data_IF_429649972721
#
_entry.id   IF_429649972721
#
_cell.length_a   1.000
_cell.length_b   1.000
_cell.length_c   1.000
_cell.angle_alpha   90.00
_cell.angle_beta   90.00
_cell.angle_gamma   90.00
#
_symmetry.space_group_name_H-M   'P 1'
#
loop_
_entity.id
_entity.type
_entity.pdbx_description
1 polymer ?
#
# COMPACT_ATOMS: atom_id res chain seq x y z
N UNK A 1 -15.77 -5.16 35.50
CA UNK A 1 -14.03 -5.86 35.30
C UNK A 1 -13.71 -4.63 34.31
N UNK A 2 -12.67 -4.07 34.35
CA UNK A 2 -12.33 -3.10 33.35
C UNK A 2 -10.99 -3.53 32.78
N UNK A 3 -10.90 -3.60 31.60
CA UNK A 3 -10.08 -4.26 30.47
C UNK A 3 -9.59 -3.71 29.71
N UNK A 4 -8.42 -2.81 29.51
CA UNK A 4 -7.49 -2.26 29.23
C UNK A 4 -6.41 -2.51 28.32
N UNK A 5 -6.56 -2.70 26.70
CA UNK A 5 -5.48 -2.72 25.89
C UNK A 5 -4.99 -1.49 25.25
N UNK A 6 -3.81 -1.37 24.38
CA UNK A 6 -3.37 -0.72 24.04
C UNK A 6 -3.00 -1.18 22.24
N UNK A 7 -3.69 -0.46 21.54
CA UNK A 7 -3.30 -1.05 20.12
C UNK A 7 -3.10 -0.18 18.95
N UNK A 8 -2.44 -0.01 18.34
CA UNK A 8 -1.83 1.00 16.96
C UNK A 8 -3.54 0.63 16.21
N UNK A 9 -3.34 1.99 16.03
CA UNK A 9 -4.63 2.50 14.57
C UNK A 9 -4.36 1.96 13.24
N UNK A 10 -5.64 0.55 13.36
CA UNK A 10 -5.45 -0.10 11.83
C UNK A 10 -6.68 -0.33 11.95
N UNK A 11 -7.29 -0.38 10.40
CA UNK A 11 -8.37 -1.18 10.27
C UNK A 11 -8.84 -2.35 10.87
N UNK A 12 -7.96 -3.17 11.32
CA UNK A 12 -8.18 -4.54 12.00
C UNK A 12 -9.04 -3.75 13.31
N UNK A 13 -8.20 -3.02 14.04
CA UNK A 13 -8.87 -2.33 15.50
C UNK A 13 -10.42 -1.90 15.25
N UNK A 14 -10.56 -1.08 14.10
CA UNK A 14 -11.80 -1.12 13.85
C UNK A 14 -12.70 -1.95 13.60
N UNK A 15 -12.66 -3.00 12.75
CA UNK A 15 -13.30 -4.29 11.91
C UNK A 15 -13.70 -5.11 13.69
N UNK A 16 -12.51 -4.77 14.40
CA UNK A 16 -12.25 -5.82 16.05
C UNK A 16 -13.44 -5.12 16.63
N UNK A 17 -13.58 -3.39 16.84
CA UNK A 17 -14.03 -2.79 17.28
C UNK A 17 -15.58 -2.85 17.14
N UNK A 18 -16.26 -3.28 15.79
CA UNK A 18 -17.06 -3.54 15.35
C UNK A 18 -17.53 -4.92 15.17
N UNK A 19 -16.95 -5.96 15.70
CA UNK A 19 -17.62 -7.32 16.26
C UNK A 19 -17.94 -7.17 17.44
N UNK A 20 -17.51 -6.35 18.66
CA UNK A 20 -17.70 -6.06 19.39
C UNK A 20 -19.14 -6.04 19.93
N UNK A 21 -19.43 -4.87 19.12
CA UNK A 21 -20.44 -4.17 19.13
C UNK A 21 -21.66 -5.13 18.71
N UNK A 22 -21.14 -6.06 17.64
CA UNK A 22 -22.11 -7.05 16.61
C UNK A 22 -22.76 -8.29 18.00
N UNK A 23 -21.34 -8.58 18.86
CA UNK A 23 -21.28 -9.62 19.58
C UNK A 23 -22.17 -8.93 20.77
N UNK A 24 -22.90 -7.73 21.29
CA UNK A 24 -23.93 -7.65 21.84
C UNK A 24 -23.17 -6.31 22.85
N UNK A 25 -21.83 -6.33 22.83
CA UNK A 25 -21.32 -5.03 23.50
C UNK A 25 -21.45 -3.45 23.21
N UNK A 26 -22.27 -3.07 24.09
CA UNK A 26 -22.56 -1.79 23.89
C UNK A 26 -21.60 -0.61 23.63
N UNK A 27 -22.57 -0.02 22.80
CA UNK A 27 -21.04 1.07 23.03
C UNK A 27 -20.47 1.61 24.02
N UNK A 28 -21.45 2.52 25.00
CA UNK A 28 -21.63 3.03 26.48
C UNK A 28 -20.39 2.09 27.47
N UNK A 29 -20.09 0.90 26.45
CA UNK A 29 -19.16 0.00 27.43
C UNK A 29 -18.18 -0.05 26.95
N UNK A 30 -17.45 0.55 25.87
CA UNK A 30 -16.69 1.36 25.00
C UNK A 30 -15.66 1.93 25.19
N UNK A 31 -14.62 2.55 25.71
CA UNK A 31 -13.45 3.23 25.79
C UNK A 31 -12.45 3.55 24.60
N UNK A 32 -12.65 4.08 23.67
CA UNK A 32 -11.49 4.73 22.89
C UNK A 32 -10.74 5.51 23.09
N UNK A 33 -9.35 5.46 23.91
CA UNK A 33 -8.57 7.18 23.72
C UNK A 33 -7.53 7.12 22.97
N UNK A 34 -7.15 7.95 21.79
CA UNK A 34 -6.45 8.04 21.51
C UNK A 34 -4.94 8.86 22.33
N UNK A 35 -4.31 7.62 21.86
CA UNK A 35 -2.78 7.44 22.33
C UNK A 35 -1.91 8.39 21.72
N UNK A 36 -1.41 9.73 21.34
CA UNK A 36 -0.09 10.21 20.57
C UNK A 36 1.37 9.76 20.92
N UNK A 37 1.59 9.01 20.67
CA UNK A 37 3.02 7.84 20.74
C UNK A 37 3.96 9.27 19.91
N UNK A 38 4.60 9.89 19.99
CA UNK A 38 5.77 10.21 19.22
C UNK A 38 6.87 9.30 18.92
N UNK A 39 6.80 8.51 18.13
CA UNK A 39 7.75 7.68 17.53
C UNK A 39 8.34 8.80 16.09
N UNK A 40 9.09 9.38 16.30
CA UNK A 40 9.98 9.56 15.06
C UNK A 40 10.85 8.64 14.25
N UNK A 41 10.31 7.67 13.90
CA UNK A 41 10.79 6.49 12.86
C UNK A 41 10.64 6.02 11.97
N UNK A 42 11.00 6.14 10.71
CA UNK A 42 11.09 5.66 9.57
C UNK A 42 9.98 5.29 8.94
N UNK A 43 9.40 6.27 8.44
CA UNK A 43 8.22 5.92 7.47
C UNK A 43 8.30 5.51 6.15
N UNK A 44 9.35 4.16 6.05
CA UNK A 44 9.71 3.46 4.29
C UNK A 44 9.21 2.58 4.66
N UNK A 45 8.92 1.41 5.65
CA UNK A 45 8.38 0.27 5.64
C UNK A 45 6.90 -0.05 6.31
N UNK A 46 6.51 0.69 6.80
CA UNK A 46 4.95 1.01 7.15
C UNK A 46 4.11 0.95 6.30
N UNK A 47 4.28 1.22 5.02
CA UNK A 47 3.29 1.40 3.55
C UNK A 47 3.27 -0.41 3.25
N UNK A 48 3.98 -1.46 3.43
CA UNK A 48 3.76 -3.11 3.13
C UNK A 48 2.49 -3.22 4.33
N UNK A 49 2.49 -2.71 4.88
CA UNK A 49 1.47 -3.02 5.91
C UNK A 49 0.30 -2.50 6.61
N UNK A 50 0.31 -1.06 5.91
CA UNK A 50 -1.17 -0.12 6.01
C UNK A 50 -2.11 -0.96 4.86
N UNK A 51 -3.14 -1.35 5.87
CA UNK A 51 -4.27 -1.59 4.72
C UNK A 51 -5.30 -0.50 4.06
N UNK A 52 -4.45 0.59 3.67
CA UNK A 52 -4.92 1.76 2.78
C UNK A 52 -4.75 1.54 1.51
N UNK A 53 -4.57 0.49 0.90
CA UNK A 53 -4.76 -0.09 -0.29
C UNK A 53 -4.36 0.60 -1.83
N UNK A 54 -3.54 1.34 -1.28
CA UNK A 54 -2.21 2.02 -1.76
C UNK A 54 -0.81 1.51 -1.62
N UNK A 55 -0.99 0.33 -1.89
CA UNK A 55 0.29 -0.57 -2.05
C UNK A 55 1.51 -0.37 -3.18
N UNK A 56 2.98 0.26 -2.85
CA UNK A 56 3.49 0.38 -4.00
C UNK A 56 3.42 -0.66 -5.04
N UNK A 57 3.48 -1.87 -4.45
CA UNK A 57 3.09 -3.33 -5.57
C UNK A 57 2.18 -3.50 -6.60
N UNK A 58 1.30 -2.97 -6.37
CA UNK A 58 -0.20 -2.92 -6.95
C UNK A 58 0.07 -2.35 -8.13
N UNK A 59 0.46 -1.05 -8.67
CA UNK A 59 0.71 -0.08 -9.36
C UNK A 59 1.73 -1.05 -10.10
N UNK A 60 2.63 -1.32 -9.63
CA UNK A 60 4.21 -2.05 -10.55
C UNK A 60 3.50 -3.44 -10.79
N UNK A 61 2.77 -4.59 -10.41
CA UNK A 61 2.19 -5.67 -10.46
C UNK A 61 0.87 -5.36 -11.71
N UNK A 62 0.01 -4.42 -11.87
CA UNK A 62 -0.48 -4.15 -12.77
C UNK A 62 0.24 -3.76 -14.43
N UNK A 63 0.90 -2.82 -14.42
CA UNK A 63 1.95 -2.33 -14.89
C UNK A 63 2.99 -3.39 -15.78
N UNK A 64 3.38 -4.82 -14.61
CA UNK A 64 4.27 -5.65 -15.12
C UNK A 64 3.31 -6.94 -15.32
N UNK A 65 2.16 -7.36 -14.66
CA UNK A 65 0.94 -8.01 -15.86
C UNK A 65 0.48 -7.53 -17.07
N UNK A 66 0.03 -6.30 -17.26
CA UNK A 66 -0.03 -5.71 -18.81
C UNK A 66 1.03 -5.76 -19.78
N UNK A 67 2.55 -5.65 -19.38
CA UNK A 67 3.41 -5.73 -19.90
C UNK A 67 4.14 -7.11 -20.41
N UNK A 68 3.72 -7.98 -19.58
CA UNK A 68 4.07 -9.18 -19.85
C UNK A 68 3.21 -9.50 -21.08
N UNK A 69 1.70 -9.62 -20.94
CA UNK A 69 0.86 -9.89 -21.92
C UNK A 69 1.35 -9.67 -23.23
N UNK A 70 1.64 -8.25 -23.43
CA UNK A 70 2.46 -7.25 -24.64
C UNK A 70 3.59 -8.43 -25.26
N UNK A 71 4.21 -8.77 -24.26
CA UNK A 71 5.48 -9.33 -24.25
C UNK A 71 5.30 -10.63 -25.12
N UNK A 72 4.32 -11.45 -24.03
CA UNK A 72 4.03 -12.88 -25.22
C UNK A 72 3.21 -12.72 -26.60
N UNK A 73 1.98 -11.66 -26.68
CA UNK A 73 1.53 -11.15 -28.03
C UNK A 73 2.93 -11.22 -29.18
N UNK A 74 4.03 -10.15 -28.38
CA UNK A 74 4.91 -9.57 -29.95
C UNK A 74 5.93 -11.25 -30.01
N UNK A 75 6.20 -12.52 -28.73
CA UNK A 75 6.92 -13.01 -28.14
C UNK A 75 6.81 -14.26 -29.33
N UNK A 76 5.60 -13.99 -29.58
CA UNK A 76 5.05 -15.08 -31.05
C UNK A 76 5.36 -14.84 -32.41
N UNK A 77 5.95 -13.58 -32.32
CA UNK A 77 6.58 -13.36 -33.72
C UNK A 77 8.18 -13.56 -33.76
N UNK A 78 8.93 -13.35 -32.52
CA UNK A 78 10.30 -13.28 -32.46
C UNK A 78 10.77 -14.41 -32.00
N UNK A 79 12.12 -14.48 -32.66
CA UNK A 79 12.52 -16.16 -32.81
C UNK A 79 13.16 -16.88 -30.82
N UNK A 80 12.69 -16.15 -29.81
CA UNK A 80 12.91 -16.70 -28.81
C UNK A 80 11.70 -17.01 -27.64
N UNK A 81 10.61 -17.01 -28.67
CA UNK A 81 9.37 -17.92 -28.18
C UNK A 81 8.71 -16.64 -27.42
N UNK A 82 7.25 -17.31 -27.17
CA UNK A 82 5.90 -16.20 -26.23
C UNK A 82 6.65 -16.14 -24.74
N UNK A 83 7.11 -17.27 -24.22
CA UNK A 83 7.44 -17.61 -22.95
C UNK A 83 8.29 -16.32 -22.28
N UNK A 84 10.10 -16.68 -23.29
CA UNK A 84 11.15 -15.05 -23.03
C UNK A 84 10.75 -14.21 -22.84
N UNK A 85 10.01 -13.35 -23.76
CA UNK A 85 9.71 -12.07 -24.41
C UNK A 85 8.33 -11.59 -23.24
N UNK A 86 7.87 -12.68 -22.98
CA UNK A 86 6.65 -12.18 -21.78
C UNK A 86 7.12 -12.47 -20.42
N UNK A 87 8.90 -12.82 -20.16
CA UNK A 87 9.37 -13.16 -18.49
C UNK A 87 9.98 -11.54 -18.87
N UNK A 88 10.45 -10.85 -20.05
CA UNK A 88 11.05 -10.20 -20.05
C UNK A 88 10.52 -8.62 -20.30
N UNK A 89 8.94 -8.66 -20.50
CA UNK A 89 8.02 -7.76 -20.53
C UNK A 89 7.41 -7.85 -19.34
N UNK A 90 7.50 -8.86 -18.45
CA UNK A 90 7.13 -8.50 -17.20
C UNK A 90 8.11 -8.16 -16.04
N UNK A 91 9.71 -8.56 -15.62
CA UNK A 91 10.57 -8.14 -15.44
C UNK A 91 10.95 -6.07 -16.22
N UNK A 92 10.20 -5.65 -17.00
CA UNK A 92 10.88 -4.24 -17.69
C UNK A 92 9.41 -3.71 -17.02
N UNK A 93 8.14 -4.47 -17.57
CA UNK A 93 7.10 -3.78 -16.69
C UNK A 93 6.87 -3.44 -15.01
N UNK A 94 7.48 -4.50 -14.31
CA UNK A 94 7.45 -4.22 -12.72
C UNK A 94 8.60 -3.10 -12.32
N UNK A 95 9.89 -3.13 -13.21
CA UNK A 95 10.73 -1.86 -13.25
C UNK A 95 10.17 -0.71 -13.35
N UNK A 96 9.38 -0.19 -14.40
CA UNK A 96 8.89 0.80 -15.13
C UNK A 96 7.87 1.37 -14.20
N UNK A 97 7.26 0.32 -13.84
CA UNK A 97 6.38 0.18 -12.77
C UNK A 97 6.82 0.85 -11.45
N UNK A 98 7.24 0.54 -10.80
CA UNK A 98 8.42 0.90 -9.76
C UNK A 98 9.07 1.98 -10.00
N UNK A 99 9.32 2.48 -10.81
CA UNK A 99 10.39 3.74 -10.83
C UNK A 99 9.51 4.93 -11.02
N UNK A 100 8.13 4.24 -12.10
CA UNK A 100 7.52 5.81 -11.55
C UNK A 100 6.32 5.88 -10.85
N UNK A 101 6.40 4.70 -9.73
CA UNK A 101 5.56 5.05 -8.30
C UNK A 101 6.27 5.79 -7.43
N UNK A 102 7.45 5.35 -7.38
CA UNK A 102 8.67 6.32 -6.62
C UNK A 102 8.91 7.75 -7.08
N UNK A 103 8.91 8.34 -8.54
CA UNK A 103 8.91 9.38 -9.07
C UNK A 103 7.66 10.13 -8.82
N UNK A 104 6.40 9.75 -8.68
CA UNK A 104 5.08 10.23 -8.17
C UNK A 104 5.03 10.84 -6.77
N UNK A 105 5.68 9.51 -6.11
CA UNK A 105 6.33 9.63 -4.33
C UNK A 105 6.75 11.16 -3.97
N UNK A 106 8.17 11.11 -4.66
CA UNK A 106 8.51 12.36 -4.67
C UNK A 106 8.49 13.36 -4.88
N UNK A 107 7.51 13.80 -6.13
CA UNK A 107 6.65 14.79 -6.16
C UNK A 107 5.52 15.10 -4.95
N UNK A 108 4.85 14.15 -4.71
CA UNK A 108 4.35 14.62 -3.28
C UNK A 108 4.48 14.93 -2.28
N UNK A 109 6.03 14.61 -2.11
CA UNK A 109 7.10 14.79 -0.88
C UNK A 109 7.02 16.70 -0.96
N UNK A 110 7.31 16.92 -2.33
CA UNK A 110 7.49 18.62 -2.66
C UNK A 110 6.80 19.14 -2.51
N UNK A 111 5.50 19.10 -2.87
CA UNK A 111 3.86 19.84 -2.80
C UNK A 111 3.58 19.94 -1.18
N UNK A 112 3.82 19.08 -0.58
CA UNK A 112 3.51 18.99 1.09
C UNK A 112 4.32 20.20 1.78
N UNK A 113 5.46 20.02 1.27
CA UNK A 113 6.63 20.70 1.99
C UNK A 113 6.36 22.37 1.37
N UNK A 114 5.98 22.76 0.42
CA UNK A 114 5.88 24.15 -0.16
C UNK A 114 4.41 24.41 0.59
N UNK A 115 3.29 23.71 0.95
CA UNK A 115 2.14 24.14 1.61
C UNK A 115 2.57 24.51 3.03
N UNK A 116 3.54 23.96 3.72
CA UNK A 116 3.83 24.02 5.45
C UNK A 116 4.76 25.35 5.11
N UNK A 117 5.16 25.88 4.59
CA UNK A 117 6.23 27.08 4.66
C UNK A 117 5.22 28.35 3.92
N UNK A 118 4.15 28.42 3.66
CA UNK A 118 2.59 29.24 2.89
C UNK A 118 1.72 29.91 4.38
N UNK A 119 2.17 28.82 5.57
CA UNK A 119 1.02 29.28 6.67
C UNK A 119 1.92 30.24 7.94
#
# INVERSE_FOLDING_TARGET
>A
MYIVATFEQSLLLELALSELEEKGIQRDHILAVPLKISSNKGKIMDTIYGADGISLFDGATVLGSASMVLGVIYGYVLAWGPIIWGLIGLMTGLVVGFILDLAVRNKKKNMVKQRQMSL
#
